data_IF_756511058044
#
_entry.id   IF_756511058044
#
_cell.length_a   1.000
_cell.length_b   1.000
_cell.length_c   1.000
_cell.angle_alpha   90.00
_cell.angle_beta   90.00
_cell.angle_gamma   90.00
#
_symmetry.space_group_name_H-M   'P 1'
#
loop_
_entity.id
_entity.type
_entity.pdbx_description
1 polymer ?
#
# COMPACT_ATOMS: atom_id res chain seq x y z
N UNK A 1 21.79 18.75 -3.24
CA UNK A 1 21.14 17.69 -3.81
C UNK A 1 19.62 17.65 -3.07
N UNK A 2 18.41 17.28 -3.79
CA UNK A 2 17.11 17.82 -2.91
C UNK A 2 17.12 16.58 -1.72
N UNK A 3 17.08 16.93 -0.74
CA UNK A 3 16.55 15.86 0.82
C UNK A 3 15.07 14.94 0.11
N UNK A 4 15.50 13.78 -0.23
CA UNK A 4 15.04 12.63 -0.76
C UNK A 4 14.25 11.47 0.00
N UNK A 5 14.63 11.04 1.77
CA UNK A 5 14.69 10.23 2.41
C UNK A 5 13.67 10.19 3.00
N UNK A 6 12.17 9.60 2.91
CA UNK A 6 11.00 9.25 3.39
C UNK A 6 11.20 8.74 4.88
N UNK A 7 11.29 9.43 5.95
CA UNK A 7 11.68 8.96 7.06
C UNK A 7 10.13 8.57 8.31
N UNK A 8 9.57 8.41 7.54
CA UNK A 8 7.93 7.58 8.30
C UNK A 8 8.34 5.93 7.44
N UNK A 9 9.24 5.90 6.69
CA UNK A 9 9.01 4.49 6.19
C UNK A 9 10.25 4.05 6.73
N UNK A 10 10.37 1.93 6.66
CA UNK A 10 11.14 1.35 6.94
C UNK A 10 11.47 -0.03 6.05
N UNK A 11 12.84 -0.22 5.75
CA UNK A 11 13.13 -1.27 4.83
C UNK A 11 13.03 -2.32 5.63
N UNK A 12 12.18 -3.31 5.19
CA UNK A 12 12.78 -5.05 5.97
C UNK A 12 13.25 -6.12 5.00
N UNK A 13 14.38 -6.44 5.28
CA UNK A 13 14.58 -7.60 4.35
C UNK A 13 14.49 -9.01 4.49
N UNK A 14 14.09 -9.55 3.58
CA UNK A 14 13.76 -11.03 3.69
C UNK A 14 14.90 -11.65 3.03
N UNK A 15 15.35 -12.53 3.59
CA UNK A 15 16.17 -13.28 2.63
C UNK A 15 16.16 -14.89 2.95
N UNK A 16 17.07 -15.70 2.33
CA UNK A 16 17.19 -16.77 2.69
C UNK A 16 16.77 -17.99 1.58
N UNK A 17 16.03 -18.76 1.53
CA UNK A 17 15.77 -19.85 0.89
C UNK A 17 14.21 -19.69 -0.04
N UNK A 18 13.80 -19.61 -1.02
CA UNK A 18 12.57 -19.44 -1.64
C UNK A 18 11.95 -18.55 -1.00
N UNK A 19 13.02 -17.54 -1.14
CA UNK A 19 12.05 -15.80 -0.12
C UNK A 19 10.81 -15.67 -1.17
N UNK A 20 11.28 -15.61 -2.31
CA UNK A 20 9.95 -15.19 -3.54
C UNK A 20 8.87 -16.03 -3.20
N UNK A 21 8.97 -17.25 -3.25
CA UNK A 21 7.51 -18.19 -3.16
C UNK A 21 7.00 -18.31 -1.58
N UNK A 22 7.85 -17.73 -0.63
CA UNK A 22 7.73 -17.31 0.73
C UNK A 22 6.40 -16.61 0.82
N UNK A 23 6.91 -15.48 -0.10
CA UNK A 23 6.39 -14.10 0.27
C UNK A 23 5.01 -14.19 -0.42
N UNK A 24 4.81 -14.66 -1.64
CA UNK A 24 4.13 -15.02 -2.65
C UNK A 24 2.87 -15.49 -1.91
N UNK A 25 2.96 -16.33 -1.42
CA UNK A 25 1.64 -17.31 -0.42
C UNK A 25 0.98 -16.70 0.09
N UNK A 26 1.85 -15.00 0.80
CA UNK A 26 0.96 -14.29 1.83
C UNK A 26 0.63 -12.92 1.56
N UNK A 27 1.13 -12.47 0.39
CA UNK A 27 0.61 -10.87 0.05
C UNK A 27 -0.20 -11.11 -1.42
N UNK A 28 -1.25 -9.67 -1.59
CA UNK A 28 -2.11 -9.91 -2.15
C UNK A 28 -1.49 -9.55 -3.87
N UNK A 29 -0.53 -9.31 -4.45
CA UNK A 29 0.20 -8.82 -5.40
C UNK A 29 0.91 -9.94 -5.90
N UNK A 30 1.25 -9.98 -7.06
CA UNK A 30 2.36 -11.41 -7.73
C UNK A 30 3.94 -10.71 -7.42
N UNK A 31 4.62 -11.28 -6.47
CA UNK A 31 5.88 -10.94 -6.53
C UNK A 31 6.78 -11.78 -7.24
N UNK A 32 6.65 -12.76 -7.95
CA UNK A 32 7.60 -13.13 -8.94
C UNK A 32 7.62 -12.50 -10.11
N UNK A 33 6.70 -11.81 -10.56
CA UNK A 33 7.22 -11.26 -11.71
C UNK A 33 8.17 -9.93 -11.64
N UNK A 34 7.70 -8.48 -12.39
CA UNK A 34 8.78 -7.30 -12.32
C UNK A 34 8.36 -6.53 -10.87
N UNK A 35 9.10 -6.37 -10.24
CA UNK A 35 9.33 -5.45 -8.74
C UNK A 35 9.84 -3.88 -9.34
N UNK A 36 9.31 -2.72 -8.36
CA UNK A 36 8.24 -2.94 -7.28
C UNK A 36 7.16 -2.86 -7.32
N UNK A 37 6.07 -4.12 -6.73
CA UNK A 37 4.76 -3.74 -6.58
C UNK A 37 4.05 -3.44 -5.33
N UNK A 38 3.32 -2.94 -4.70
CA UNK A 38 2.32 -2.40 -3.86
C UNK A 38 1.63 -4.12 -3.64
N UNK A 39 1.65 -4.46 -2.37
CA UNK A 39 0.53 -5.16 -1.71
C UNK A 39 0.48 -5.17 -0.42
N UNK A 40 -0.71 -5.97 -0.17
CA UNK A 40 -1.31 -6.02 1.44
C UNK A 40 -0.70 -7.38 1.48
N UNK A 41 -0.55 -7.39 3.19
CA UNK A 41 -1.00 -8.91 4.08
C UNK A 41 -2.23 -8.73 4.97
N UNK A 42 -3.09 -9.55 4.88
CA UNK A 42 -4.54 -9.23 4.86
C UNK A 42 -4.39 -10.23 6.18
N UNK A 43 -5.84 -9.89 6.91
CA UNK A 43 -6.45 -10.87 7.85
C UNK A 43 -6.96 -12.11 7.14
N UNK A 44 -7.55 -13.38 7.61
CA UNK A 44 -8.13 -14.48 6.77
C UNK A 44 -9.46 -14.17 6.54
N UNK A 45 -9.85 -12.58 6.52
CA UNK A 45 -11.08 -12.16 6.33
C UNK A 45 -11.47 -10.93 5.18
N UNK A 46 -9.86 -11.02 4.90
CA UNK A 46 -9.40 -10.04 3.62
C UNK A 46 -9.55 -8.61 4.10
N UNK A 47 -9.00 -8.18 5.60
CA UNK A 47 -8.91 -7.12 5.80
C UNK A 47 -7.57 -6.51 6.30
N UNK A 48 -7.15 -5.49 5.46
CA UNK A 48 -5.62 -4.88 5.73
C UNK A 48 -5.13 -4.82 7.04
N UNK A 49 -4.23 -5.43 6.94
CA UNK A 49 -3.02 -5.39 8.39
C UNK A 49 -1.80 -4.96 8.30
N UNK A 50 -1.40 -4.78 6.91
CA UNK A 50 0.07 -3.88 6.72
C UNK A 50 -0.10 -3.66 5.00
N UNK A 51 0.25 -2.08 4.44
CA UNK A 51 0.44 -1.90 3.19
C UNK A 51 1.88 -2.26 3.11
N UNK A 52 2.55 -2.52 2.26
CA UNK A 52 3.92 -2.15 1.79
C UNK A 52 4.35 -2.60 0.47
N UNK A 53 5.86 -1.80 -0.46
CA UNK A 53 5.94 -1.83 -1.42
C UNK A 53 6.73 -3.26 -1.35
N UNK A 54 7.12 -3.77 -2.58
CA UNK A 54 8.19 -5.06 -2.44
C UNK A 54 8.88 -4.85 -3.13
N UNK A 55 10.34 -4.87 -2.96
CA UNK A 55 11.27 -4.38 -4.10
C UNK A 55 11.99 -5.74 -4.02
N UNK A 56 13.21 -5.88 -5.26
CA UNK A 56 14.20 -7.20 -5.57
C UNK A 56 15.56 -6.68 -4.70
N UNK A 57 16.32 -7.32 -4.10
CA UNK A 57 17.93 -7.24 -4.09
C UNK A 57 18.25 -8.60 -4.07
N UNK A 58 18.90 -8.76 -5.26
CA UNK A 58 19.14 -10.21 -5.97
C UNK A 58 18.45 -11.29 -5.99
N UNK A 59 18.45 -12.13 -4.98
CA UNK A 59 17.52 -13.32 -4.14
C UNK A 59 16.61 -12.59 -3.28
N UNK A 60 17.05 -11.64 -2.54
CA UNK A 60 16.22 -11.32 -1.36
C UNK A 60 15.26 -10.28 -1.86
N UNK A 61 14.20 -10.31 -1.11
CA UNK A 61 13.14 -8.99 -0.69
C UNK A 61 13.41 -7.93 0.04
N UNK A 62 13.09 -7.06 -0.16
CA UNK A 62 13.18 -5.71 0.34
C UNK A 62 11.29 -4.85 0.53
N UNK A 63 10.81 -4.75 1.35
CA UNK A 63 9.72 -4.47 1.86
C UNK A 63 10.04 -3.08 2.49
N UNK A 64 9.57 -2.32 1.59
CA UNK A 64 9.12 -0.43 2.13
C UNK A 64 7.31 -0.33 2.68
N UNK A 65 7.72 -0.26 4.18
CA UNK A 65 6.52 -0.26 4.88
C UNK A 65 6.57 0.75 5.88
N UNK A 66 5.38 1.42 6.51
CA UNK A 66 5.20 2.34 7.67
C UNK A 66 6.39 1.76 8.50
N UNK A 67 6.98 2.64 9.01
CA UNK A 67 8.14 2.95 10.21
C UNK A 67 8.17 2.40 11.27
N UNK A 68 6.81 2.88 11.93
CA UNK A 68 6.08 2.78 13.37
C UNK A 68 5.54 0.83 13.35
N UNK A 69 5.12 0.37 12.04
CA UNK A 69 4.31 -1.03 11.94
C UNK A 69 6.09 -2.03 11.60
N UNK A 70 6.90 -1.32 11.36
CA UNK A 70 7.87 -2.47 10.93
C UNK A 70 8.14 -3.57 12.00
N UNK A 71 8.02 -3.52 13.09
CA UNK A 71 8.62 -4.47 13.80
C UNK A 71 7.29 -5.28 14.27
N UNK A 72 5.77 -5.27 14.18
CA UNK A 72 4.75 -5.99 13.84
C UNK A 72 4.87 -7.04 12.72
N UNK A 73 5.01 -6.26 11.29
CA UNK A 73 5.09 -6.54 10.57
C UNK A 73 6.16 -7.68 10.03
N UNK A 74 7.31 -8.11 10.97
CA UNK A 74 8.70 -8.86 10.99
C UNK A 74 7.86 -9.73 12.07
N UNK A 75 7.18 -9.78 13.16
CA UNK A 75 6.75 -10.28 13.88
C UNK A 75 5.78 -11.38 13.33
N UNK A 76 4.82 -10.90 12.36
CA UNK A 76 3.81 -10.92 11.78
C UNK A 76 4.23 -12.11 10.73
N UNK A 77 4.94 -12.20 10.22
CA UNK A 77 5.74 -12.54 9.09
C UNK A 77 6.39 -14.00 9.48
N UNK A 78 7.21 -13.06 10.46
CA UNK A 78 7.98 -14.79 11.22
C UNK A 78 7.15 -15.91 11.69
N UNK A 79 5.70 -15.57 12.21
CA UNK A 79 4.67 -16.53 12.29
C UNK A 79 4.41 -17.59 10.98
N UNK A 80 4.70 -17.31 9.94
CA UNK A 80 4.48 -17.76 8.80
C UNK A 80 5.71 -18.87 8.30
N UNK A 81 6.91 -18.15 8.51
CA UNK A 81 8.30 -18.65 8.25
C UNK A 81 8.33 -20.49 8.74
N UNK A 82 7.82 -20.44 10.03
CA UNK A 82 7.20 -21.91 10.64
C UNK A 82 8.78 -22.51 10.27
N UNK A 83 9.59 -23.68 9.00
CA UNK A 83 10.62 -24.10 9.39
C UNK A 83 11.29 -23.90 8.50
N UNK A 84 10.69 -22.75 7.28
CA UNK A 84 12.02 -22.26 6.46
C UNK A 84 13.07 -21.39 6.73
N UNK A 85 14.36 -21.52 5.61
CA UNK A 85 15.37 -21.15 6.07
C UNK A 85 15.03 -19.55 5.80
N UNK A 86 14.37 -18.50 6.29
CA UNK A 86 13.95 -17.26 5.69
C UNK A 86 14.83 -16.31 7.18
N UNK A 87 15.07 -15.41 6.89
CA UNK A 87 15.07 -14.33 7.40
C UNK A 87 14.67 -12.75 7.53
N UNK A 88 13.86 -12.50 8.15
CA UNK A 88 13.20 -11.90 8.47
C UNK A 88 13.49 -10.21 9.30
N UNK A 89 14.33 -9.38 8.61
CA UNK A 89 14.60 -8.29 9.72
C UNK A 89 14.63 -6.76 9.54
N UNK A 90 14.78 -5.75 10.03
CA UNK A 90 15.28 -4.32 9.72
C UNK A 90 15.99 -4.06 8.91
N UNK A 91 16.27 -3.49 7.75
CA UNK A 91 17.97 -3.03 6.96
C UNK A 91 18.02 -1.73 7.75
N UNK A 92 18.63 -1.22 8.00
CA UNK A 92 19.14 -0.17 8.78
C UNK A 92 20.09 1.01 7.70
N UNK A 93 21.07 -0.12 6.62
CA UNK A 93 21.68 0.66 5.73
C UNK A 93 21.23 1.49 4.79
N UNK A 94 19.61 1.13 4.44
CA UNK A 94 19.04 1.33 3.29
C UNK A 94 17.61 1.98 3.83
N UNK A 95 17.11 3.10 3.07
CA UNK A 95 15.52 3.76 3.03
C UNK A 95 15.19 3.82 1.98
N UNK A 96 14.05 4.28 2.58
CA UNK A 96 13.05 4.66 1.17
C UNK A 96 13.08 6.36 0.87
N UNK A 97 13.75 6.07 -0.43
CA UNK A 97 13.47 7.72 -1.52
C UNK A 97 12.60 7.98 -2.38
N UNK A 98 12.18 9.04 -2.27
CA UNK A 98 11.41 9.54 -3.17
C UNK A 98 11.45 10.88 -3.55
N UNK A 99 10.82 11.52 -4.94
CA UNK A 99 10.54 12.38 -5.31
C UNK A 99 10.04 12.76 -6.78
N UNK A 100 8.91 13.59 -6.40
CA UNK A 100 7.89 13.61 -7.63
C UNK A 100 8.34 13.82 -9.09
N UNK A 101 9.90 14.08 -9.37
CA UNK A 101 9.84 14.93 -10.61
C UNK A 101 11.56 13.96 -11.44
N UNK A 102 11.83 13.31 -10.25
CA UNK A 102 13.51 12.69 -10.53
C UNK A 102 12.96 11.66 -11.94
N UNK A 103 14.31 11.74 -12.20
CA UNK A 103 14.30 10.68 -13.40
C UNK A 103 14.81 8.92 -12.87
N UNK A 104 15.08 9.41 -11.62
CA UNK A 104 16.00 7.89 -10.73
C UNK A 104 15.07 6.89 -9.68
N UNK A 105 15.40 6.47 -9.81
CA UNK A 105 14.39 4.85 -9.16
C UNK A 105 13.64 4.35 -10.54
N UNK A 106 12.79 3.81 -9.89
CA UNK A 106 11.10 3.30 -10.32
C UNK A 106 9.67 3.96 -10.31
N UNK A 107 9.21 4.35 -11.62
CA UNK A 107 8.11 5.22 -11.05
C UNK A 107 7.05 4.06 -10.07
N UNK A 108 6.68 4.71 -9.07
CA UNK A 108 5.40 3.99 -7.84
C UNK A 108 4.32 3.37 -9.02
N UNK A 109 4.76 2.07 -8.05
CA UNK A 109 3.60 0.75 -8.77
C UNK A 109 2.29 1.38 -8.78
N UNK A 110 1.77 1.85 -7.73
CA UNK A 110 0.41 2.23 -7.61
C UNK A 110 -0.11 3.23 -9.24
N UNK A 111 0.44 4.74 -9.04
CA UNK A 111 0.31 5.39 -10.26
C UNK A 111 1.38 6.08 -10.54
N UNK A 112 1.65 5.95 -12.01
CA UNK A 112 2.84 7.04 -12.35
C UNK A 112 2.77 8.59 -11.61
N UNK A 113 1.48 8.67 -11.05
CA UNK A 113 1.60 10.44 -10.53
C UNK A 113 2.12 10.31 -9.69
N UNK A 114 2.67 9.85 -8.82
CA UNK A 114 2.85 9.84 -7.28
C UNK A 114 4.37 10.01 -7.60
N UNK A 115 4.93 9.83 -9.01
CA UNK A 115 6.56 9.99 -8.90
C UNK A 115 7.35 8.79 -8.95
N UNK A 116 8.60 8.96 -8.45
CA UNK A 116 9.57 7.73 -8.58
C UNK A 116 9.84 7.50 -6.88
N UNK A 117 10.18 6.33 -7.04
CA UNK A 117 10.98 5.84 -5.15
C UNK A 117 11.99 4.75 -6.18
N UNK A 118 12.92 4.72 -5.02
CA UNK A 118 14.57 3.85 -4.57
C UNK A 118 14.45 3.37 -3.59
N UNK A 119 15.67 2.79 -3.60
CA UNK A 119 16.79 2.21 -2.08
C UNK A 119 17.55 2.30 -1.89
N UNK A 120 18.04 3.15 -0.97
CA UNK A 120 19.71 3.79 -1.07
C UNK A 120 20.25 3.96 0.46
N UNK A 121 21.09 4.00 0.77
CA UNK A 121 21.47 5.13 1.93
C UNK A 121 20.91 6.04 1.91
N UNK A 122 20.46 6.86 3.66
CA UNK A 122 19.43 8.10 4.09
C UNK A 122 20.34 9.47 3.01
N UNK A 123 19.51 10.39 2.98
CA UNK A 123 20.26 11.25 2.85
C UNK A 123 19.03 12.45 3.75
N UNK A 124 19.33 13.50 3.23
CA UNK A 124 17.82 14.70 4.18
C UNK A 124 16.31 14.28 4.16
N UNK A 125 15.46 14.66 4.45
CA UNK A 125 13.77 13.85 4.94
C UNK A 125 13.29 14.61 3.72
N UNK A 126 12.93 13.89 3.09
CA UNK A 126 11.64 14.03 1.86
C UNK A 126 10.71 15.23 2.13
N UNK A 127 10.53 16.66 1.43
CA UNK A 127 9.36 17.07 1.90
C UNK A 127 7.91 17.22 0.97
N UNK A 128 6.92 17.29 1.37
CA UNK A 128 5.39 17.53 0.24
C UNK A 128 5.09 15.44 -0.31
N UNK A 129 5.61 14.58 0.71
CA UNK A 129 5.42 13.35 -0.16
C UNK A 129 3.49 13.28 0.50
N UNK A 130 3.41 13.55 2.10
CA UNK A 130 2.42 13.63 2.62
C UNK A 130 1.30 14.29 1.52
N UNK A 131 1.33 15.32 1.35
CA UNK A 131 0.37 16.47 0.54
C UNK A 131 0.47 15.55 -0.80
N UNK A 132 0.92 15.64 -1.89
CA UNK A 132 1.31 15.35 -2.80
C UNK A 132 0.71 13.43 -3.10
N UNK A 133 0.46 12.86 -2.48
CA UNK A 133 -0.36 11.40 -2.48
C UNK A 133 -1.94 11.60 -2.20
N UNK A 134 -1.85 12.51 -1.09
CA UNK A 134 -3.26 13.17 -0.41
C UNK A 134 -4.11 13.19 -1.83
N UNK A 135 -3.25 14.66 -2.32
CA UNK A 135 -4.02 15.28 -3.64
C UNK A 135 -4.10 14.21 -4.76
N UNK A 136 -3.30 13.59 -5.39
CA UNK A 136 -3.72 12.05 -5.92
C UNK A 136 -4.44 11.16 -6.02
N UNK A 137 -5.08 11.24 -4.65
CA UNK A 137 -6.25 10.25 -4.07
C UNK A 137 -5.48 9.47 -3.21
N UNK A 138 -4.31 9.10 -3.04
CA UNK A 138 -3.85 7.57 -2.41
C UNK A 138 -3.66 7.67 -1.26
N UNK A 139 -3.98 6.56 -0.59
CA UNK A 139 -4.06 6.34 1.01
C UNK A 139 -3.03 5.61 1.27
N UNK A 140 -2.36 5.77 2.39
CA UNK A 140 -1.23 4.61 2.85
C UNK A 140 -1.01 4.46 4.25
N UNK A 141 -0.57 3.14 4.91
CA UNK A 141 -0.17 2.93 6.14
C UNK A 141 -1.89 2.83 6.95
N UNK A 142 -1.47 2.31 8.06
CA UNK A 142 -1.63 1.50 8.92
C UNK A 142 -3.37 2.21 9.31
N UNK A 143 -3.11 3.75 9.81
CA UNK A 143 -4.24 4.74 10.30
C UNK A 143 -5.24 4.80 9.46
N UNK A 144 -5.19 4.55 7.31
CA UNK A 144 -5.90 5.33 6.51
C UNK A 144 -6.32 3.74 6.29
N UNK A 145 -5.89 2.96 6.26
CA UNK A 145 -6.24 1.62 5.26
C UNK A 145 -6.22 0.35 6.22
N UNK A 146 -6.15 0.27 7.61
CA UNK A 146 -5.65 -0.32 8.88
C UNK A 146 -7.11 -1.37 8.93
N UNK A 147 -7.60 -2.63 9.52
CA UNK A 147 -9.08 -2.97 9.52
C UNK A 147 -10.20 -2.78 8.03
N UNK A 148 -10.05 -2.11 7.41
CA UNK A 148 -10.39 -2.35 5.93
C UNK A 148 -10.55 -3.56 4.99
N UNK A 149 -11.34 -3.44 4.64
CA UNK A 149 -11.38 -4.52 3.09
C UNK A 149 -10.57 -4.36 2.48
N UNK A 150 -9.35 -4.98 1.84
CA UNK A 150 -8.06 -4.48 0.76
C UNK A 150 -8.74 -4.00 -0.48
N UNK A 151 -10.12 -4.50 -1.12
CA UNK A 151 -11.02 -3.31 -2.07
C UNK A 151 -11.33 -2.05 -1.43
N UNK A 152 -11.91 -2.03 -0.48
CA UNK A 152 -12.16 -1.20 -0.03
C UNK A 152 -11.21 0.31 -0.15
N UNK A 153 -10.20 -0.34 -0.05
CA UNK A 153 -8.55 0.79 0.02
C UNK A 153 -8.53 0.93 -1.31
N UNK A 154 -9.30 0.70 -2.35
CA UNK A 154 -9.06 0.98 -3.55
C UNK A 154 -8.51 0.15 -4.22
N UNK A 155 -7.50 -1.49 -3.98
CA UNK A 155 -6.42 -2.30 -3.91
C UNK A 155 -6.20 -2.59 -5.46
N UNK A 156 -7.83 -2.54 -6.15
CA UNK A 156 -7.78 -2.68 -7.60
C UNK A 156 -7.21 -2.05 -8.48
N UNK A 157 -7.32 -0.69 -8.51
CA UNK A 157 -7.38 0.37 -9.27
C UNK A 157 -5.73 0.74 -8.85
N UNK A 158 -5.09 0.53 -7.70
CA UNK A 158 -3.70 1.17 -7.57
C UNK A 158 -2.92 -0.55 -7.81
N UNK A 159 -3.02 -1.21 -7.99
CA UNK A 159 -2.15 -2.48 -8.71
C UNK A 159 -1.60 -3.37 -7.52
N UNK A 160 -2.80 -3.02 -6.28
CA UNK A 160 -2.43 -3.67 -5.40
C UNK A 160 -3.23 -5.36 -4.93
N UNK A 161 -3.44 -5.60 -5.76
CA UNK A 161 -3.90 -7.13 -5.77
C UNK A 161 -3.90 -8.09 -7.56
N UNK A 162 -3.30 -9.01 -7.57
CA UNK A 162 -3.49 -9.92 -8.29
C UNK A 162 -4.34 -11.10 -8.06
N UNK A 163 -5.16 -11.23 -9.58
CA UNK A 163 -6.29 -12.23 -9.02
C UNK A 163 -6.08 -13.38 -10.01
N UNK A 164 -4.86 -13.73 -10.60
CA UNK A 164 -4.25 -14.62 -11.42
C UNK A 164 -3.06 -15.27 -10.60
N UNK A 165 -2.19 -14.57 -10.11
CA UNK A 165 -1.38 -15.65 -8.96
C UNK A 165 -1.19 -16.74 -8.03
N UNK A 166 -2.64 -16.88 -7.90
CA UNK A 166 -3.16 -18.04 -6.90
C UNK A 166 -3.16 -17.59 -5.58
N UNK A 167 -2.78 -18.84 -4.65
CA UNK A 167 -3.39 -18.50 -3.02
C UNK A 167 -2.71 -17.38 -2.33
N UNK A 168 -3.26 -16.65 -1.40
CA UNK A 168 -2.36 -15.78 -0.75
C UNK A 168 -3.74 -15.43 0.66
N UNK A 169 -3.08 -15.45 1.73
CA UNK A 169 -3.87 -15.04 3.05
C UNK A 169 -5.30 -13.95 2.55
N UNK A 170 -6.29 -13.68 3.00
CA UNK A 170 -7.62 -13.39 3.15
C UNK A 170 -7.90 -13.41 1.50
N UNK A 171 -7.64 -13.72 0.63
CA UNK A 171 -7.99 -13.89 -0.74
C UNK A 171 -9.11 -14.17 -1.51
N UNK A 172 -10.09 -15.33 -0.46
CA UNK A 172 -11.26 -15.78 -0.91
C UNK A 172 -11.98 -14.91 -0.44
N UNK A 173 -12.24 -13.84 0.28
CA UNK A 173 -13.24 -12.48 0.58
C UNK A 173 -12.64 -11.70 -0.70
N UNK A 174 -11.07 -11.37 -0.61
CA UNK A 174 -11.21 -10.43 -1.80
C UNK A 174 -11.78 -11.12 -3.24
N UNK A 175 -11.30 -12.24 -3.16
CA UNK A 175 -11.79 -12.59 -5.11
C UNK A 175 -13.32 -12.95 -5.08
N UNK A 176 -14.26 -13.15 -3.78
CA UNK A 176 -15.60 -13.05 -3.85
C UNK A 176 -15.87 -11.62 -4.09
N UNK A 177 -15.40 -10.56 -3.64
CA UNK A 177 -16.01 -9.04 -3.89
C UNK A 177 -15.80 -8.94 -5.19
N UNK A 178 -14.76 -8.74 -5.88
CA UNK A 178 -14.25 -8.89 -7.66
C UNK A 178 -15.51 -9.65 -8.20
N UNK A 179 -15.69 -10.74 -7.94
CA UNK A 179 -16.19 -11.64 -9.15
C UNK A 179 -17.75 -11.47 -8.47
N UNK A 180 -18.28 -11.22 -7.37
CA UNK A 180 -19.71 -11.72 -7.10
C UNK A 180 -20.23 -10.30 -6.02
N UNK A 181 -19.58 -9.45 -5.76
CA UNK A 181 -19.82 -8.17 -4.76
C UNK A 181 -19.45 -7.15 -5.69
N UNK A 182 -20.26 -5.90 -5.76
CA UNK A 182 -19.57 -4.95 -5.76
C UNK A 182 -18.92 -3.99 -4.35
N UNK A 183 -17.82 -3.63 -4.60
CA UNK A 183 -17.47 -2.59 -3.99
C UNK A 183 -18.13 -1.66 -3.23
N UNK A 184 -19.00 -1.70 -2.20
CA UNK A 184 -19.73 -0.30 -2.15
C UNK A 184 -19.25 0.78 -0.63
N UNK A 185 -18.00 0.34 -0.38
CA UNK A 185 -17.04 1.61 0.49
C UNK A 185 -15.73 1.46 -0.27
N UNK A 186 -15.38 3.07 -0.34
CA UNK A 186 -14.14 3.22 -0.89
C UNK A 186 -13.43 4.36 0.20
N UNK A 187 -12.16 4.36 0.28
CA UNK A 187 -11.22 5.44 0.88
C UNK A 187 -11.28 6.35 -0.41
N UNK A 188 -11.41 7.63 0.43
CA UNK A 188 -11.51 8.85 -0.17
C UNK A 188 -10.77 9.89 0.36
N UNK A 189 -9.60 10.56 -0.43
CA UNK A 189 -9.35 12.41 0.48
C UNK A 189 -10.92 13.12 0.28
N UNK A 190 -10.63 13.81 1.10
CA UNK A 190 -11.55 14.96 1.21
C UNK A 190 -11.10 16.21 2.04
N UNK A 191 -11.14 17.85 0.94
CA UNK A 191 -10.76 18.73 1.69
C UNK A 191 -11.16 19.13 2.95
N UNK A 192 -10.60 19.54 3.79
CA UNK A 192 -11.18 19.68 5.67
C UNK A 192 -11.29 18.58 6.24
N UNK A 193 -11.33 18.05 7.32
CA UNK A 193 -11.92 17.42 8.11
C UNK A 193 -13.36 17.33 8.24
N UNK A 194 -13.93 16.55 9.36
CA UNK A 194 -15.14 16.06 9.78
C UNK A 194 -15.53 14.99 10.71
N UNK A 195 -16.46 14.85 11.42
CA UNK A 195 -17.12 13.67 12.36
C UNK A 195 -16.66 12.30 11.56
N UNK A 196 -16.47 11.89 10.17
CA UNK A 196 -16.05 11.16 9.71
C UNK A 196 -15.01 10.70 9.11
N UNK A 197 -14.06 11.63 9.72
CA UNK A 197 -12.60 11.59 9.33
C UNK A 197 -12.33 10.17 9.91
N UNK A 198 -11.02 9.55 9.17
CA UNK A 198 -10.53 8.02 9.71
C UNK A 198 -9.04 8.67 10.22
N UNK A 199 -8.39 10.01 9.12
CA UNK A 199 -7.34 10.72 9.50
C UNK A 199 -7.58 11.45 9.22
N UNK A 200 -7.45 12.94 10.00
CA UNK A 200 -6.82 14.27 9.58
C UNK A 200 -5.55 14.62 9.67
N UNK A 201 -5.51 15.47 8.62
CA UNK A 201 -3.66 16.36 8.09
C UNK A 201 -4.30 17.96 8.07
N UNK A 202 -4.89 18.36 9.56
CA UNK A 202 -4.57 19.96 9.73
C UNK A 202 -3.57 20.43 8.57
N UNK A 203 -2.30 20.43 8.64
CA UNK A 203 -1.36 20.73 7.92
C UNK A 203 -1.36 20.79 6.51
N UNK A 204 -2.04 20.13 5.85
CA UNK A 204 -2.41 19.97 4.43
C UNK A 204 -3.67 20.28 3.87
N UNK A 205 -4.61 20.66 5.35
CA UNK A 205 -5.64 20.65 4.88
C UNK A 205 -6.47 19.65 3.95
N UNK A 206 -6.42 18.63 4.66
CA UNK A 206 -7.08 17.32 3.78
C UNK A 206 -7.24 15.73 4.95
N UNK A 207 -8.27 15.26 4.52
CA UNK A 207 -8.16 13.97 5.92
C UNK A 207 -8.56 12.87 4.75
N UNK A 208 -8.66 11.81 5.33
CA UNK A 208 -9.14 10.53 4.60
C UNK A 208 -10.80 9.48 5.50
N UNK A 209 -11.37 10.07 4.22
CA UNK A 209 -12.88 9.32 5.09
C UNK A 209 -12.77 7.61 4.34
N UNK A 210 -13.85 6.51 4.79
CA UNK A 210 -14.08 5.31 4.10
C UNK A 210 -15.49 5.95 3.96
N UNK A 211 -16.20 5.93 2.81
CA UNK A 211 -17.25 6.47 2.43
C UNK A 211 -18.21 5.20 1.40
N UNK A 212 -19.40 5.04 1.70
CA UNK A 212 -20.52 4.48 0.51
C UNK A 212 -19.83 5.04 -0.72
N UNK A 213 -20.13 4.30 -1.81
CA UNK A 213 -20.02 4.95 -3.18
C UNK A 213 -21.33 6.10 -3.70
N UNK A 214 -22.22 5.60 -2.98
CA UNK A 214 -23.78 5.76 -3.33
C UNK A 214 -24.01 7.37 -2.48
N UNK A 215 -22.89 7.44 -1.34
CA UNK A 215 -23.08 8.91 -0.74
C UNK A 215 -21.43 9.49 -0.39
N UNK A 216 -21.12 9.57 -1.70
CA UNK A 216 -19.69 10.75 -2.03
C UNK A 216 -19.94 12.24 -1.08
N UNK A 217 -18.94 12.53 -0.11
CA UNK A 217 -18.90 13.47 0.16
C UNK A 217 -18.20 15.01 -1.08
N UNK A 218 -19.48 15.91 -0.77
CA UNK A 218 -18.96 16.68 -1.73
C UNK A 218 -17.64 17.49 -1.79
N UNK A 219 -16.94 17.35 -1.00
CA UNK A 219 -16.01 17.75 -0.51
C UNK A 219 -14.84 16.88 -0.87
N UNK A 220 -14.96 15.38 -1.72
CA UNK A 220 -14.53 14.64 -1.80
C UNK A 220 -13.31 14.96 -3.03
N UNK A 221 -11.82 14.89 -3.25
CA UNK A 221 -11.14 14.75 -4.28
C UNK A 221 -11.38 13.09 -5.84
N UNK A 222 -11.80 13.20 -6.60
CA UNK A 222 -12.03 12.60 -6.98
C UNK A 222 -11.15 12.37 -8.28
N UNK A 223 -10.20 11.69 -8.46
CA UNK A 223 -8.93 11.23 -9.63
C UNK A 223 -9.94 10.53 -10.68
N UNK A 224 -9.06 11.18 -11.32
CA UNK A 224 -9.38 10.12 -12.84
C UNK A 224 -9.51 8.60 -12.22
N UNK A 225 -8.53 8.07 -12.37
CA UNK A 225 -8.09 6.63 -11.80
C UNK A 225 -9.56 6.22 -11.02
N UNK A 226 -9.79 6.89 -10.22
CA UNK A 226 -11.04 6.28 -9.42
C UNK A 226 -12.40 6.62 -9.92
N UNK A 227 -12.57 7.38 -10.96
CA UNK A 227 -14.06 7.95 -11.28
C UNK A 227 -15.17 6.33 -11.81
N UNK A 228 -14.38 5.53 -12.61
CA UNK A 228 -14.94 4.47 -13.08
C UNK A 228 -15.32 3.07 -11.54
N UNK A 229 -14.38 3.59 -11.63
CA UNK A 229 -14.73 2.53 -9.98
C UNK A 229 -15.93 3.16 -9.21
N UNK A 230 -16.25 4.40 -9.04
CA UNK A 230 -17.16 5.15 -8.52
C UNK A 230 -18.45 5.34 -9.33
N UNK A 231 -18.40 5.03 -10.58
CA UNK A 231 -19.72 5.48 -11.24
C UNK A 231 -20.38 3.66 -11.66
N UNK A 232 -19.99 2.84 -11.07
CA UNK A 232 -20.47 1.42 -11.25
C UNK A 232 -21.80 1.91 -10.33
N UNK A 233 -22.86 1.41 -11.25
CA UNK A 233 -24.21 1.64 -10.38
C UNK A 233 -24.45 0.61 -9.11
N UNK A 234 -24.73 0.75 -8.29
CA UNK A 234 -25.15 0.03 -7.35
C UNK A 234 -26.77 -0.75 -7.74
N UNK A 235 -26.25 -2.27 -8.03
CA UNK A 235 -27.25 -2.90 -8.32
C UNK A 235 -28.17 -3.52 -6.78
N UNK A 236 -29.29 -2.54 -6.74
CA UNK A 236 -29.98 -3.16 -5.56
C UNK A 236 -30.00 -4.44 -5.54
#
# INVERSE_FOLDING_TARGET
MAATTLTDRAVIRVSGEDVRGFVQGLVTSDVMGELPVWAGLLTPQGKCLFDFLVWSDGDDLLLDCEGDAADELIKRLSIYRLRRQIRIERDVEIAVHWSKDSGQGSADPRLPELGTRWLAPADGPATGWLEHRLRVGVCEGRAELGELLWLECNAAELNGVSFTKGCFVGQENTARMNWRQKVNRRLLVVIGGGERSRVEYPEVGLSVVHARVDAIPANAIVPDWLKDALAQPSTA
#
